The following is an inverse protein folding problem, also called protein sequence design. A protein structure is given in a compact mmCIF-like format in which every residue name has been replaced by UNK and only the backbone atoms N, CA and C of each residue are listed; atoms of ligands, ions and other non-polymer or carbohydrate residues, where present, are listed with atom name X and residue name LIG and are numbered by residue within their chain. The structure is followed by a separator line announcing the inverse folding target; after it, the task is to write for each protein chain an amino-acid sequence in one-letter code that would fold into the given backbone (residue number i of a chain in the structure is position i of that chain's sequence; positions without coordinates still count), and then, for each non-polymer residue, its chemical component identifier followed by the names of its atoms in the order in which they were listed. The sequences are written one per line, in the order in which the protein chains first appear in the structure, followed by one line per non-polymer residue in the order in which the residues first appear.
data_IF_395471209843
#
_entry.id   IF_395471209843
#
_cell.length_a   1.000
_cell.length_b   1.000
_cell.length_c   1.000
_cell.angle_alpha   90.00
_cell.angle_beta   90.00
_cell.angle_gamma   90.00
#
_symmetry.space_group_name_H-M   'P 1'
#
loop_
_entity.id
_entity.type
_entity.pdbx_description
1 polymer ?
#
# COMPACT_ATOMS: atom_id res chain seq x y z
N UNK A 1 -19.22 33.96 17.47
CA UNK A 1 -18.46 33.48 17.00
C UNK A 1 -19.02 33.35 15.70
N UNK A 2 -18.09 34.24 14.61
CA UNK A 2 -18.51 33.98 13.00
C UNK A 2 -18.36 32.34 12.61
N UNK A 3 -19.48 32.08 11.80
CA UNK A 3 -20.22 31.20 11.01
C UNK A 3 -18.67 30.65 10.41
N UNK A 4 -17.54 31.20 9.58
CA UNK A 4 -16.39 30.91 9.07
C UNK A 4 -14.97 30.35 10.15
N UNK A 5 -15.60 30.36 11.30
CA UNK A 5 -14.38 30.02 12.45
C UNK A 5 -14.98 28.79 13.02
N UNK A 6 -16.17 28.49 12.81
CA UNK A 6 -17.07 27.28 13.14
C UNK A 6 -16.80 25.95 12.36
N UNK A 7 -16.14 26.78 11.09
CA UNK A 7 -16.22 26.13 9.50
C UNK A 7 -15.30 25.39 9.75
N UNK A 8 -14.19 26.47 9.92
CA UNK A 8 -12.47 26.04 10.37
C UNK A 8 -12.86 24.92 11.66
N UNK A 9 -13.21 25.28 12.08
CA UNK A 9 -12.64 24.39 13.48
C UNK A 9 -13.05 23.02 13.45
N UNK A 10 -14.66 22.44 12.59
CA UNK A 10 -14.84 21.60 12.07
C UNK A 10 -14.45 20.77 11.17
N UNK A 11 -13.57 21.60 10.21
CA UNK A 11 -12.99 21.21 9.12
C UNK A 11 -11.30 20.71 9.82
N UNK A 12 -10.78 21.01 10.53
CA UNK A 12 -9.44 20.29 11.61
C UNK A 12 -10.24 19.18 12.49
N UNK A 13 -10.84 19.15 13.00
CA UNK A 13 -10.89 18.29 13.38
C UNK A 13 -11.30 17.00 12.69
N UNK A 14 -12.54 17.58 11.93
CA UNK A 14 -12.75 16.19 10.66
C UNK A 14 -11.72 15.32 9.93
N UNK A 15 -10.58 15.99 10.24
CA UNK A 15 -9.07 15.35 9.28
C UNK A 15 -8.56 14.84 10.16
N UNK A 16 -8.57 15.19 11.69
CA UNK A 16 -7.30 14.25 12.50
C UNK A 16 -8.20 13.02 12.93
N UNK A 17 -9.55 12.99 13.73
CA UNK A 17 -9.98 12.08 13.65
C UNK A 17 -10.24 11.00 12.43
N UNK A 18 -10.41 11.59 11.09
CA UNK A 18 -10.22 10.12 10.07
C UNK A 18 -8.72 10.12 10.03
N UNK A 19 -8.14 10.51 10.03
CA UNK A 19 -6.96 9.96 9.87
C UNK A 19 -6.53 8.96 11.19
N UNK A 20 -7.18 9.54 12.07
CA UNK A 20 -6.81 8.06 13.15
C UNK A 20 -7.56 7.07 13.13
N UNK A 21 -8.78 7.15 12.31
CA UNK A 21 -9.53 5.89 12.15
C UNK A 21 -8.91 5.10 11.20
N UNK A 22 -8.75 5.79 9.97
CA UNK A 22 -7.63 5.23 9.64
C UNK A 22 -6.56 4.73 9.22
N UNK A 23 -5.99 5.26 10.09
CA UNK A 23 -4.50 4.66 11.00
C UNK A 23 -5.00 3.58 11.44
N UNK A 24 -5.98 3.70 12.46
CA UNK A 24 -6.54 2.05 12.82
C UNK A 24 -6.54 1.11 12.01
N UNK A 25 -7.46 1.42 10.92
CA UNK A 25 -8.08 0.34 9.93
C UNK A 25 -6.93 -0.44 9.06
N UNK A 26 -6.03 0.51 8.72
CA UNK A 26 -4.64 0.11 8.19
C UNK A 26 -3.62 -0.14 9.13
N UNK A 27 -3.16 0.27 10.28
CA UNK A 27 -2.48 -0.74 11.41
C UNK A 27 -3.21 -2.12 11.62
N UNK A 28 -4.23 -2.56 11.68
CA UNK A 28 -4.94 -3.91 11.94
C UNK A 28 -4.51 -4.33 11.29
N UNK A 29 -4.91 -3.93 9.63
CA UNK A 29 -4.69 -4.73 8.32
C UNK A 29 -2.87 -5.28 8.77
N UNK A 30 -2.10 -4.50 8.94
CA UNK A 30 -0.63 -4.27 8.88
C UNK A 30 -0.07 -5.48 9.70
N UNK A 31 -0.97 -5.33 11.27
CA UNK A 31 -0.87 -6.28 12.10
C UNK A 31 -0.86 -7.57 11.51
N UNK A 32 -2.06 -8.26 10.83
CA UNK A 32 -2.15 -9.13 10.23
C UNK A 32 -1.43 -9.76 9.88
N UNK A 33 -0.92 -9.24 8.60
CA UNK A 33 -0.29 -9.49 7.30
C UNK A 33 1.22 -9.53 7.85
N UNK A 34 1.79 -8.63 8.32
CA UNK A 34 2.88 -9.15 8.64
C UNK A 34 3.22 -9.99 9.85
N UNK A 35 2.35 -10.26 10.71
CA UNK A 35 2.07 -10.93 11.72
C UNK A 35 2.04 -12.53 10.65
N UNK A 36 1.55 -12.73 9.73
CA UNK A 36 1.79 -14.02 9.07
C UNK A 36 3.38 -13.78 7.96
N UNK A 37 3.61 -12.54 7.05
CA UNK A 37 4.98 -12.09 6.52
C UNK A 37 6.49 -13.04 7.57
N UNK A 38 6.04 -12.03 9.33
CA UNK A 38 7.05 -12.34 10.17
C UNK A 38 7.35 -14.09 10.00
N UNK A 39 6.35 -15.17 9.82
CA UNK A 39 6.78 -16.63 10.01
C UNK A 39 8.13 -16.77 8.89
N UNK A 40 7.90 -16.31 7.86
CA UNK A 40 8.71 -16.39 6.48
C UNK A 40 10.59 -15.27 6.64
N UNK A 41 9.88 -14.31 7.52
CA UNK A 41 11.36 -13.47 6.83
C UNK A 41 11.30 -12.11 8.31
N UNK A 42 12.14 -12.01 8.52
CA UNK A 42 12.47 -10.65 9.63
C UNK A 42 12.92 -9.90 9.85
N UNK A 43 12.33 -8.83 8.75
CA UNK A 43 13.50 -7.44 8.25
C UNK A 43 13.93 -7.06 9.45
N UNK A 44 15.42 -6.40 9.56
CA UNK A 44 16.07 -5.35 10.73
C UNK A 44 15.34 -4.11 10.01
N UNK A 45 15.39 -4.51 8.95
CA UNK A 45 15.91 -2.85 8.02
C UNK A 45 14.54 -2.69 7.24
N UNK A 46 13.41 -1.79 7.35
CA UNK A 46 12.01 -1.56 6.04
C UNK A 46 11.74 -0.25 5.48
N UNK A 47 11.89 -0.23 4.43
CA UNK A 47 11.41 1.08 3.95
C UNK A 47 9.49 0.85 3.73
N UNK A 48 9.00 1.45 3.80
CA UNK A 48 7.56 1.72 3.38
C UNK A 48 7.35 2.90 2.53
N UNK A 49 7.20 2.98 1.08
CA UNK A 49 6.99 4.05 0.09
C UNK A 49 5.80 4.39 -0.29
N UNK A 50 5.17 5.79 -0.41
CA UNK A 50 4.05 5.46 0.22
C UNK A 50 3.50 5.33 1.69
N UNK A 51 4.33 5.80 2.84
CA UNK A 51 4.15 5.22 3.93
C UNK A 51 2.93 5.95 4.88
N UNK A 52 2.36 6.87 4.58
CA UNK A 52 1.33 7.53 4.78
C UNK A 52 1.96 7.99 6.26
N UNK A 53 1.13 7.77 7.65
CA UNK A 53 1.36 8.12 8.83
C UNK A 53 2.21 7.07 9.54
N UNK A 54 2.09 6.15 8.92
CA UNK A 54 3.57 4.99 9.38
C UNK A 54 2.84 4.01 9.74
N UNK A 55 1.94 3.74 9.37
CA UNK A 55 0.38 2.82 10.03
C UNK A 55 1.88 1.31 9.89
N UNK A 56 2.37 0.75 8.84
CA UNK A 56 2.40 -0.63 8.44
C UNK A 56 3.77 -0.35 8.71
N UNK A 57 4.67 0.39 8.90
CA UNK A 57 6.37 0.62 9.98
C UNK A 57 5.86 0.80 11.23
N UNK A 58 4.93 1.05 11.82
CA UNK A 58 4.55 0.70 13.29
C UNK A 58 4.76 -0.51 13.56
N UNK A 59 3.82 -1.52 12.79
CA UNK A 59 3.64 -2.54 13.12
C UNK A 59 4.90 -3.39 12.82
N UNK A 60 5.79 -3.00 11.69
CA UNK A 60 7.12 -3.35 11.54
C UNK A 60 7.87 -3.59 12.70
N UNK A 61 7.87 -2.19 13.43
CA UNK A 61 8.76 -1.95 14.69
C UNK A 61 8.32 -2.94 15.99
N UNK A 62 7.01 -2.57 16.25
CA UNK A 62 6.46 -3.64 17.23
C UNK A 62 6.63 -5.30 16.81
N UNK A 63 7.20 -5.76 15.72
CA UNK A 63 7.38 -7.54 15.46
C UNK A 63 9.55 -7.15 14.84
N UNK A 64 9.73 -6.03 15.92
CA UNK A 64 11.55 -5.94 16.10
C UNK A 64 11.85 -5.47 15.20
N UNK A 65 11.70 -4.97 13.88
CA UNK A 65 12.54 -4.13 13.25
C UNK A 65 13.27 -3.01 13.49
N UNK A 66 14.30 -2.26 13.19
CA UNK A 66 14.68 -1.31 13.76
C UNK A 66 15.26 -0.17 12.91
N UNK A 67 15.21 -0.20 11.68
CA UNK A 67 15.72 0.41 10.56
C UNK A 67 14.28 0.90 9.90
N UNK A 68 13.26 2.13 10.32
CA UNK A 68 12.22 2.17 9.99
C UNK A 68 12.61 3.29 8.74
N UNK A 69 12.32 3.46 7.67
CA UNK A 69 12.02 3.95 6.88
C UNK A 69 10.96 4.64 6.10
N UNK A 70 10.11 5.96 6.19
CA UNK A 70 8.99 6.02 5.66
C UNK A 70 9.16 7.72 4.12
N UNK A 71 8.86 6.77 3.56
CA UNK A 71 8.85 7.57 2.02
C UNK A 71 7.27 8.38 1.51
N UNK A 72 7.61 9.91 1.50
CA UNK A 72 5.78 10.31 0.92
C UNK A 72 6.15 11.18 0.13
N UNK A 73 4.82 11.87 -0.08
CA UNK A 73 4.55 13.45 -0.50
C UNK A 73 4.65 14.32 0.44
N UNK A 74 5.15 16.01 0.04
CA UNK A 74 5.05 16.78 0.88
C UNK A 74 4.29 17.34 1.95
N UNK A 75 3.27 16.65 1.82
CA UNK A 75 1.76 16.76 2.44
C UNK A 75 1.83 16.04 4.31
N UNK A 76 2.60 15.25 4.30
CA UNK A 76 3.27 14.75 5.41
C UNK A 76 4.70 14.91 5.83
N UNK A 77 4.76 14.63 7.27
CA UNK A 77 6.26 15.27 7.64
C UNK A 77 6.93 14.53 9.05
N UNK A 78 7.61 14.86 9.26
CA UNK A 78 8.34 13.84 10.41
C UNK A 78 7.29 13.35 11.93
N UNK A 79 7.08 14.95 11.78
CA UNK A 79 6.41 15.36 13.30
C UNK A 79 4.84 14.47 13.25
N UNK A 80 4.46 14.00 11.60
CA UNK A 80 3.00 13.42 12.13
C UNK A 80 3.27 11.81 11.97
N UNK A 81 4.23 10.88 12.26
CA UNK A 81 4.46 9.78 12.05
C UNK A 81 3.94 9.62 13.23
N UNK A 82 3.22 8.65 13.31
CA UNK A 82 2.69 8.03 14.55
C UNK A 82 3.28 6.78 15.12
N UNK A 83 4.63 6.60 15.15
CA UNK A 83 6.29 6.65 15.78
C UNK A 83 7.45 7.07 15.29
N UNK A 84 8.01 7.53 16.40
CA UNK A 84 8.90 8.10 16.32
C UNK A 84 10.13 8.16 15.85
N UNK A 85 10.67 6.17 15.86
CA UNK A 85 11.30 5.63 15.56
C UNK A 85 11.34 5.86 14.07
N UNK A 86 10.57 5.70 13.07
CA UNK A 86 10.76 6.23 12.18
C UNK A 86 10.87 7.45 11.20
N UNK A 87 11.97 6.91 10.41
CA UNK A 87 12.55 8.58 9.29
C UNK A 87 11.62 8.44 8.58
N UNK A 88 11.86 9.84 8.56
CA UNK A 88 10.93 9.73 7.46
C UNK A 88 11.50 10.99 6.33
N UNK A 89 11.21 10.48 5.12
CA UNK A 89 11.69 11.46 4.09
C UNK A 89 10.27 12.04 3.09
N UNK A 90 9.99 13.24 2.30
CA UNK A 90 9.04 13.91 1.86
C UNK A 90 10.06 13.65 0.23
N UNK A 91 9.61 13.06 -0.47
CA UNK A 91 9.64 12.88 -2.30
C UNK A 91 8.58 12.99 -3.14
N UNK A 92 9.12 13.26 -4.17
CA UNK A 92 7.93 13.16 -5.48
C UNK A 92 8.17 11.72 -5.88
N UNK A 93 6.70 10.80 -5.62
CA UNK A 93 7.14 9.28 -6.33
C UNK A 93 6.98 9.23 -7.84
N UNK A 94 6.66 10.29 -8.67
CA UNK A 94 6.88 10.54 -10.12
C UNK A 94 8.58 10.84 -10.36
N UNK A 95 9.32 10.92 -9.68
CA UNK A 95 10.45 10.51 -9.88
C UNK A 95 10.92 9.49 -9.37
N UNK A 96 12.29 9.24 -9.62
CA UNK A 96 13.25 8.11 -9.45
C UNK A 96 13.55 8.52 -7.92
N UNK A 97 13.83 7.88 -7.23
CA UNK A 97 14.15 8.02 -5.95
C UNK A 97 15.43 6.55 -5.38
N UNK A 98 16.13 6.74 -4.37
CA UNK A 98 17.14 5.66 -4.26
C UNK A 98 17.19 5.87 -2.72
N UNK A 99 17.39 4.66 -2.33
CA UNK A 99 18.19 4.31 -0.82
C UNK A 99 19.56 4.72 -0.75
N UNK A 100 20.38 4.88 0.45
CA UNK A 100 21.78 4.92 0.29
C UNK A 100 22.33 3.68 1.23
N UNK A 101 21.28 2.53 1.62
CA UNK A 101 21.82 1.56 1.77
C UNK A 101 20.48 0.30 1.59
N UNK A 102 20.55 -0.67 0.58
CA UNK A 102 19.43 -1.87 0.69
C UNK A 102 18.94 -1.81 1.67
N UNK A 103 17.68 -2.16 1.88
CA UNK A 103 17.15 -2.61 3.10
C UNK A 103 16.27 -4.28 2.76
N UNK A 104 15.91 -4.63 4.01
CA UNK A 104 15.77 -6.46 4.04
C UNK A 104 14.41 -6.47 3.20
N UNK A 105 13.44 -5.11 3.45
CA UNK A 105 12.48 -4.78 3.10
C UNK A 105 11.73 -3.93 2.76
N UNK A 106 11.48 -3.98 1.43
CA UNK A 106 10.37 -2.62 1.17
C UNK A 106 9.20 -3.03 0.71
N UNK A 107 8.30 -1.73 0.70
CA UNK A 107 6.93 -1.66 1.24
C UNK A 107 6.50 -0.81 0.39
N UNK A 108 5.48 -1.18 -0.97
CA UNK A 108 4.46 -0.21 -1.45
C UNK A 108 2.84 -0.66 -1.60
N UNK A 109 2.04 -0.28 -0.79
CA UNK A 109 0.95 -0.64 -0.58
C UNK A 109 -0.24 0.29 -0.93
N UNK A 110 -1.17 -0.14 -2.06
CA UNK A 110 -1.96 0.86 -2.15
C UNK A 110 -1.88 2.53 -2.50
N UNK A 111 -0.56 2.18 -3.49
CA UNK A 111 0.26 3.40 -3.74
C UNK A 111 0.20 3.61 -5.25
N UNK A 112 0.77 2.98 -6.07
CA UNK A 112 0.59 2.87 -7.59
C UNK A 112 0.00 3.37 -8.36
N UNK A 113 -1.43 2.93 -8.04
CA UNK A 113 -2.63 3.14 -8.45
C UNK A 113 -2.66 5.23 -8.14
N UNK A 114 -1.78 5.70 -7.88
CA UNK A 114 -2.23 7.40 -7.69
C UNK A 114 -1.05 7.28 -8.83
N UNK A 115 0.27 7.18 -8.90
CA UNK A 115 1.13 7.64 -9.70
C UNK A 115 0.84 7.64 -11.30
N UNK A 116 1.74 8.30 -11.97
CA UNK A 116 1.75 8.47 -13.20
C UNK A 116 1.87 7.54 -14.06
N UNK A 117 0.88 6.98 -15.21
CA UNK A 117 0.69 5.32 -15.62
C UNK A 117 1.98 5.13 -16.61
N UNK A 118 2.58 6.02 -17.06
CA UNK A 118 4.23 6.22 -17.84
C UNK A 118 5.27 5.95 -16.74
N UNK A 119 4.87 5.98 -15.55
CA UNK A 119 6.18 5.51 -14.58
C UNK A 119 6.25 4.46 -13.49
N UNK A 120 5.42 3.63 -14.30
CA UNK A 120 5.24 2.60 -13.56
C UNK A 120 6.17 1.50 -13.14
N UNK A 121 6.96 1.76 -14.53
CA UNK A 121 8.21 0.81 -15.10
C UNK A 121 9.64 1.58 -13.62
N UNK A 122 9.15 2.57 -13.80
CA UNK A 122 10.29 3.39 -13.20
C UNK A 122 10.29 3.22 -11.50
N UNK A 123 8.78 3.02 -11.23
CA UNK A 123 8.81 3.36 -9.64
C UNK A 123 9.16 1.70 -9.39
N UNK A 124 8.46 0.99 -9.90
CA UNK A 124 8.90 -0.28 -9.53
C UNK A 124 10.63 -0.96 -9.55
N UNK A 125 11.26 -0.09 -10.87
CA UNK A 125 13.06 -0.12 -10.55
C UNK A 125 13.63 0.03 -9.28
N UNK A 126 12.74 1.75 -9.37
CA UNK A 126 13.00 2.40 -7.61
C UNK A 126 12.85 1.90 -6.53
N UNK A 127 12.06 0.39 -6.24
CA UNK A 127 12.10 -0.66 -5.33
C UNK A 127 12.98 -2.08 -5.35
N UNK A 128 12.83 -2.53 -6.61
CA UNK A 128 13.63 -3.88 -6.60
C UNK A 128 15.38 -3.08 -6.59
N UNK A 129 15.37 -1.84 -7.33
CA UNK A 129 16.68 -1.29 -6.26
C UNK A 129 16.76 -1.15 -4.90
N UNK A 130 16.14 -1.11 -3.90
CA UNK A 130 16.06 -0.82 -2.53
C UNK A 130 16.27 -2.30 -1.42
N UNK A 131 15.39 -3.21 -2.23
CA UNK A 131 15.37 -4.19 -1.69
C UNK A 131 15.23 -5.56 -2.55
N UNK A 132 15.67 -7.14 -1.87
CA UNK A 132 15.74 -8.05 -2.85
C UNK A 132 13.84 -9.06 -2.50
N UNK A 133 13.15 -8.04 -1.15
CA UNK A 133 11.52 -8.51 -0.90
C UNK A 133 11.18 -7.36 -1.21
N UNK A 134 9.72 -6.95 -1.57
CA UNK A 134 9.29 -6.08 -2.31
C UNK A 134 7.79 -6.79 -2.13
N UNK A 135 7.28 -6.08 -0.61
CA UNK A 135 5.36 -6.11 -0.26
C UNK A 135 4.93 -5.57 -1.16
N UNK A 136 4.33 -5.82 -2.38
CA UNK A 136 3.56 -4.54 -3.47
C UNK A 136 2.08 -4.62 -3.15
N UNK A 137 1.46 -3.81 -3.27
CA UNK A 137 0.10 -3.70 -3.73
C UNK A 137 -0.18 -2.40 -4.65
N UNK A 138 -0.92 -2.83 -5.71
CA UNK A 138 -2.07 -1.41 -5.97
C UNK A 138 -3.27 -1.76 -6.83
N UNK A 139 -4.27 -0.86 -6.62
CA UNK A 139 -5.82 -0.74 -7.03
C UNK A 139 -6.31 -1.55 -8.25
N UNK A 140 -6.38 -3.06 -8.47
CA UNK A 140 -6.71 -3.39 -9.42
C UNK A 140 -7.82 -2.75 -10.22
N UNK A 141 -7.71 -3.17 -11.93
CA UNK A 141 -8.26 -2.42 -12.81
C UNK A 141 -10.20 -2.11 -12.68
N UNK A 142 -10.52 -0.72 -12.88
CA UNK A 142 -11.98 -0.51 -12.03
C UNK A 142 -12.07 -0.50 -10.20
N UNK A 143 -11.14 -0.89 -9.54
CA UNK A 143 -11.59 -0.76 -8.39
C UNK A 143 -12.37 0.63 -7.62
N UNK A 144 -11.53 1.83 -8.49
CA UNK A 144 -12.01 2.65 -7.94
C UNK A 144 -11.23 3.31 -6.75
N UNK A 145 -11.48 4.66 -6.35
CA UNK A 145 -10.83 5.85 -5.32
C UNK A 145 -10.34 6.63 -6.15
N UNK A 146 -10.00 7.64 -4.48
CA UNK A 146 -9.94 9.20 -5.30
C UNK A 146 -8.70 9.18 -5.96
N UNK A 147 -8.81 9.83 -7.42
CA UNK A 147 -6.88 10.02 -8.29
C UNK A 147 -6.39 8.90 -8.00
N UNK A 148 -7.03 7.72 -8.63
CA UNK A 148 -6.74 6.29 -9.47
C UNK A 148 -6.43 6.69 -10.82
N UNK A 149 -5.05 6.89 -10.69
CA UNK A 149 -4.94 7.14 -12.37
C UNK A 149 -4.40 5.99 -13.08
N UNK A 150 -4.12 5.34 -12.08
CA UNK A 150 -3.23 4.11 -12.55
C UNK A 150 -3.38 2.88 -12.13
N UNK A 151 -4.53 2.55 -12.42
CA UNK A 151 -5.35 1.21 -12.32
C UNK A 151 -5.05 -0.06 -13.20
N UNK A 152 -4.29 -0.82 -12.62
CA UNK A 152 -3.85 -2.12 -13.56
C UNK A 152 -3.89 -3.69 -12.84
N UNK A 153 -4.23 -4.95 -13.60
CA UNK A 153 -4.37 -6.04 -13.48
C UNK A 153 -2.80 -6.84 -12.66
N UNK A 154 -3.12 -7.30 -11.19
CA UNK A 154 -2.58 -8.01 -11.22
C UNK A 154 -0.52 -8.32 -11.74
N UNK A 155 -1.30 -8.91 -12.80
CA UNK A 155 0.12 -9.86 -13.86
C UNK A 155 0.42 -7.97 -14.71
N UNK A 156 0.06 -7.45 -14.63
CA UNK A 156 0.58 -5.82 -15.55
C UNK A 156 2.08 -5.48 -14.54
N UNK A 157 2.00 -5.70 -13.34
CA UNK A 157 2.52 -5.62 -12.48
C UNK A 157 3.56 -6.23 -12.28
N UNK A 158 2.94 -7.33 -12.36
CA UNK A 158 3.91 -8.99 -12.20
C UNK A 158 4.88 -8.89 -13.34
N UNK A 159 4.79 -8.22 -14.55
CA UNK A 159 5.34 -8.24 -15.84
C UNK A 159 6.88 -7.17 -15.56
N UNK A 160 6.15 -6.44 -15.24
CA UNK A 160 6.90 -4.98 -14.99
C UNK A 160 8.10 -5.93 -14.15
N UNK A 161 7.76 -6.39 -12.38
CA UNK A 161 8.96 -7.01 -11.84
C UNK A 161 9.89 -8.08 -12.58
N UNK A 162 9.07 -8.74 -13.47
CA UNK A 162 9.81 -9.76 -13.59
C UNK A 162 10.86 -9.69 -15.16
N UNK A 163 10.98 -8.27 -15.01
CA UNK A 163 11.81 -7.33 -15.85
C UNK A 163 13.27 -6.88 -15.58
N UNK A 164 12.94 -7.09 -13.90
CA UNK A 164 14.24 -6.97 -12.52
C UNK A 164 14.34 -8.18 -12.53
N UNK A 165 14.03 -9.36 -12.64
CA UNK A 165 14.59 -11.10 -12.48
C UNK A 165 13.54 -11.11 -10.44
N UNK A 166 12.51 -10.41 -10.55
CA UNK A 166 11.41 -10.72 -9.44
C UNK A 166 10.67 -11.42 -9.64
N UNK A 167 10.07 -12.47 -8.91
CA UNK A 167 8.96 -13.47 -9.43
C UNK A 167 8.12 -13.27 -7.92
N UNK A 168 6.38 -13.27 -7.94
CA UNK A 168 5.83 -13.02 -7.40
C UNK A 168 5.09 -14.18 -6.32
N UNK A 169 4.71 -14.11 -5.02
CA UNK A 169 4.57 -15.38 -3.91
C UNK A 169 2.98 -14.51 -3.67
N UNK A 170 2.07 -16.02 -3.49
CA UNK A 170 0.76 -15.66 -3.09
C UNK A 170 0.85 -15.73 -1.33
N UNK A 171 0.94 -15.21 -0.64
CA UNK A 171 1.36 -15.47 0.70
C UNK A 171 0.19 -15.27 1.47
N UNK A 172 -0.38 -14.23 0.60
CA UNK A 172 -1.63 -13.84 1.87
C UNK A 172 -2.86 -14.07 1.30
N UNK A 173 -3.43 -14.18 0.01
CA UNK A 173 -4.76 -14.92 -0.47
C UNK A 173 -5.50 -15.94 -0.15
N UNK A 174 -4.77 -16.89 -0.38
CA UNK A 174 -4.82 -18.20 0.25
C UNK A 174 -5.14 -18.31 1.42
N UNK A 175 -4.71 -17.57 2.56
CA UNK A 175 -5.27 -17.08 3.57
C UNK A 175 -6.02 -16.31 4.40
N UNK A 176 -6.28 -15.34 3.70
CA UNK A 176 -7.14 -14.31 4.37
C UNK A 176 -7.98 -13.72 3.69
N UNK A 177 -8.25 -14.49 2.38
CA UNK A 177 -9.20 -14.15 1.82
C UNK A 177 -10.75 -13.80 2.12
N UNK A 178 -11.07 -14.65 2.73
CA UNK A 178 -12.65 -14.34 3.60
C UNK A 178 -12.03 -13.44 5.04
N UNK A 179 -10.86 -13.19 5.42
CA UNK A 179 -10.55 -12.56 6.65
C UNK A 179 -10.88 -10.80 7.15
N UNK A 180 -12.24 -10.59 7.44
CA UNK A 180 -12.94 -9.16 7.12
C UNK A 180 -12.22 -8.15 8.58
N UNK A 181 -11.17 -8.97 9.48
CA UNK A 181 -10.66 -7.98 9.75
C UNK A 181 -9.61 -7.49 8.82
N UNK A 182 -9.37 -7.75 7.63
CA UNK A 182 -8.53 -6.92 6.63
C UNK A 182 -8.96 -6.46 5.69
N UNK A 183 -8.50 -4.78 5.07
CA UNK A 183 -9.57 -4.51 4.25
C UNK A 183 -9.13 -5.60 2.86
N UNK A 184 -10.75 -5.40 2.62
CA UNK A 184 -10.88 -6.49 0.72
C UNK A 184 -9.49 -6.10 -0.29
N UNK A 185 -9.30 -4.53 -0.16
CA UNK A 185 -7.70 -3.96 -0.95
C UNK A 185 -6.98 -4.58 -0.38
N UNK A 186 -6.10 -4.95 0.38
CA UNK A 186 -5.24 -5.49 0.81
C UNK A 186 -5.37 -6.81 0.78
N UNK A 187 -6.29 -7.40 0.88
CA UNK A 187 -6.79 -9.07 0.54
C UNK A 187 -6.76 -9.60 -0.87
N UNK A 188 -7.15 -8.45 -1.88
CA UNK A 188 -7.30 -8.78 -2.90
C UNK A 188 -5.65 -8.64 -3.69
N UNK A 189 -4.61 -7.35 -3.44
CA UNK A 189 -3.73 -6.71 -4.01
C UNK A 189 -2.57 -6.97 -3.94
N UNK A 190 -2.76 -7.56 -2.68
CA UNK A 190 -0.80 -8.13 -1.73
C UNK A 190 -0.47 -8.93 -2.24
N UNK A 191 1.16 -9.00 -2.90
CA UNK A 191 1.90 -10.24 -3.01
C UNK A 191 2.96 -9.79 -2.68
N UNK A 192 3.86 -10.77 -2.29
CA UNK A 192 5.49 -10.42 -2.11
C UNK A 192 6.55 -11.20 -3.36
N UNK A 193 6.87 -10.17 -3.82
CA UNK A 193 8.03 -9.93 -5.00
C UNK A 193 9.38 -10.57 -4.59
N UNK A 194 10.25 -10.95 -4.87
CA UNK A 194 11.26 -12.08 -4.39
C UNK A 194 12.15 -11.75 -5.65
N UNK A 195 13.18 -11.26 -5.08
CA UNK A 195 14.07 -11.73 -6.53
C UNK A 195 15.20 -13.27 -6.52
N UNK A 196 14.52 -13.39 -8.12
CA UNK A 196 15.03 -15.08 -7.87
C UNK A 196 16.74 -15.29 -7.65
N UNK A 197 16.81 -16.71 -7.09
CA UNK A 197 18.34 -16.94 -6.33
C UNK A 197 18.53 -15.92 -5.31
N UNK A 198 17.54 -14.86 -4.71
CA UNK A 198 18.44 -14.36 -3.04
C UNK A 198 18.23 -15.53 -2.20
N UNK A 199 18.74 -14.75 -1.36
CA UNK A 199 18.20 -15.53 0.11
C UNK A 199 16.94 -16.13 0.55
N UNK A 200 16.41 -15.07 0.47
CA UNK A 200 14.90 -14.78 1.21
C UNK A 200 13.93 -16.16 -0.32
N UNK A 201 14.12 -16.03 -1.23
CA UNK A 201 13.38 -17.02 -2.52
C UNK A 201 14.18 -18.16 -1.84
N UNK A 202 15.40 -18.44 -1.80
CA UNK A 202 15.39 -19.84 -1.44
C UNK A 202 15.20 -20.30 0.29
N UNK A 203 14.94 -19.47 0.99
CA UNK A 203 14.41 -19.56 2.50
C UNK A 203 12.92 -20.08 2.12
N UNK A 204 11.94 -18.99 0.97
CA UNK A 204 10.85 -19.42 1.01
C UNK A 204 10.28 -20.93 0.21
N UNK A 205 11.29 -21.33 -0.50
CA UNK A 205 11.60 -22.28 -1.11
C UNK A 205 11.67 -23.41 -0.14
N UNK A 206 12.46 -23.58 0.75
CA UNK A 206 12.99 -24.10 2.24
C UNK A 206 11.40 -24.37 3.09
N UNK A 207 10.54 -23.39 2.85
CA UNK A 207 8.84 -23.25 2.97
C UNK A 207 8.39 -24.25 2.40
N UNK A 208 8.66 -24.68 1.23
CA UNK A 208 7.54 -25.32 -0.36
C UNK A 208 7.03 -24.07 -0.33
N UNK A 209 6.91 -22.81 -0.22
CA UNK A 209 5.85 -21.92 -0.98
C UNK A 209 7.10 -22.14 -2.54
N UNK A 210 5.59 -21.82 -3.30
CA UNK A 210 5.87 -22.09 -4.20
C UNK A 210 5.49 -20.15 -5.33
N UNK A 211 6.75 -19.95 -5.88
CA UNK A 211 6.18 -18.40 -6.87
C UNK A 211 4.95 -18.57 -7.85
N UNK A 212 4.34 -18.00 -8.05
CA UNK A 212 3.26 -18.07 -8.76
C UNK A 212 4.05 -17.65 -10.50
N UNK A 213 3.93 -19.32 -11.34
CA UNK A 213 3.94 -19.61 -12.22
C UNK A 213 3.44 -19.03 -13.10
N UNK A 214 2.44 -19.04 -13.32
CA UNK A 214 0.84 -18.76 -13.96
C UNK A 214 0.43 -17.03 -13.47
N UNK A 215 1.01 -16.30 -13.76
CA UNK A 215 0.94 -14.44 -13.40
C UNK A 215 -0.87 -14.23 -14.08
N UNK A 216 -1.35 -14.79 -14.74
CA UNK A 216 -2.48 -14.29 -14.98
C UNK A 216 -3.25 -15.06 -13.80
N UNK A 217 -3.40 -15.86 -13.40
CA UNK A 217 -4.49 -16.28 -12.23
C UNK A 217 -3.88 -15.45 -11.12
N UNK A 218 -3.07 -13.88 -10.96
CA UNK A 218 -3.12 -13.14 -10.15
C UNK A 218 -4.12 -12.14 -10.21
N UNK A 219 -4.73 -12.33 -11.38
CA UNK A 219 -5.80 -11.18 -11.76
C UNK A 219 -7.53 -11.73 -11.21
N UNK A 220 -7.58 -12.55 -9.86
CA UNK A 220 -8.70 -12.99 -9.39
C UNK A 220 -9.42 -11.32 -8.30
N UNK A 221 -10.61 -11.64 -8.85
CA UNK A 221 -11.21 -10.37 -8.74
C UNK A 221 -11.81 -10.28 -7.30
N UNK A 222 -11.77 -10.05 -6.16
CA UNK A 222 -12.44 -10.37 -4.62
C UNK A 222 -13.95 -10.03 -4.58
N UNK A 223 -14.84 -10.74 -4.26
CA UNK A 223 -16.48 -11.11 -4.40
C UNK A 223 -16.60 -9.51 -3.46
N UNK A 224 -16.43 -8.99 -2.63
CA UNK A 224 -16.48 -7.83 -2.30
C UNK A 224 -15.84 -6.43 -3.43
N UNK A 225 -15.14 -6.90 -4.20
CA UNK A 225 -15.14 -5.66 -5.12
C UNK A 225 -15.46 -6.23 -6.36
N UNK A 226 -16.02 -7.52 -6.73
CA UNK A 226 -17.28 -7.83 -7.57
C UNK A 226 -18.36 -7.15 -7.23
N UNK A 227 -19.06 -6.98 -6.18
CA UNK A 227 -20.52 -6.78 -5.56
C UNK A 227 -20.42 -5.04 -5.25
N UNK A 228 -19.19 -4.70 -5.04
CA UNK A 228 -19.35 -2.89 -5.47
C UNK A 228 -19.53 -2.38 -6.79
N UNK A 229 -19.49 -3.77 -7.40
CA UNK A 229 -19.05 -2.76 -9.37
C UNK A 229 -20.54 -3.35 -9.81
N UNK A 230 -21.01 -5.33 -9.40
CA UNK A 230 -21.56 -5.82 -10.35
C UNK A 230 -23.09 -6.11 -9.31
N UNK A 231 -23.33 -5.84 -8.26
CA UNK A 231 -23.70 -6.49 -7.44
C UNK A 231 -25.24 -5.75 -7.27
N UNK A 232 -26.45 -6.86 -7.36
CA UNK A 232 -27.97 -6.41 -7.03
C UNK A 232 -28.44 -6.19 -5.66
N UNK A 233 -27.88 -4.85 -5.57
CA UNK A 233 -28.04 -3.61 -4.25
C UNK A 233 -28.71 -2.11 -4.84
N UNK A 234 -29.58 -2.41 -4.97
CA UNK A 234 -30.61 -0.91 -4.93
C UNK A 234 -30.14 0.27 -3.63
N UNK A 235 -29.06 0.72 -3.90
CA UNK A 235 -28.42 1.32 -2.43
C UNK A 235 -27.23 2.35 -3.05
N UNK A 236 -27.85 3.65 -4.16
CA UNK A 236 -27.14 4.76 -3.73
C UNK A 236 -26.65 5.24 -2.53
N UNK A 237 -27.44 4.93 -1.16
CA UNK A 237 -27.08 5.37 -0.24
C UNK A 237 -25.88 4.91 1.07
N UNK A 238 -25.24 3.56 0.34
CA UNK A 238 -23.99 3.00 1.58
C UNK A 238 -23.13 3.27 0.55
N UNK A 239 -23.05 4.28 -0.89
CA UNK A 239 -22.02 4.53 -1.47
C UNK A 239 -21.13 5.68 -0.80
N UNK A 240 -21.27 5.98 -0.03
CA UNK A 240 -20.54 7.16 0.92
C UNK A 240 -19.39 6.74 2.25
N UNK A 241 -20.17 5.94 2.67
CA UNK A 241 -19.14 5.12 4.04
C UNK A 241 -18.19 4.16 3.09
N UNK A 242 -17.93 3.53 2.55
CA UNK A 242 -17.29 2.65 2.20
C UNK A 242 -16.39 3.07 1.03
N UNK A 243 -16.48 4.25 0.04
CA UNK A 243 -15.40 4.44 -0.94
C UNK A 243 -15.09 5.71 -0.21
N UNK A 244 -14.02 6.04 0.68
CA UNK A 244 -13.75 7.31 0.81
C UNK A 244 -11.73 6.88 0.94
N UNK A 245 -10.75 6.52 0.22
CA UNK A 245 -9.79 6.79 -0.16
C UNK A 245 -9.98 8.51 -0.52
N UNK A 246 -9.07 8.96 0.40
CA UNK A 246 -8.85 10.65 -0.34
C UNK A 246 -9.99 11.36 -0.42
N UNK A 247 -10.99 11.70 -0.19
CA UNK A 247 -12.32 12.43 -0.17
C UNK A 247 -11.94 13.30 0.50
N UNK A 248 -11.09 14.40 0.19
CA UNK A 248 -11.06 15.59 0.81
C UNK A 248 -9.71 16.88 0.17
N UNK A 249 -8.81 15.63 -1.00
CA UNK A 249 -7.50 17.15 -1.36
C UNK A 249 -7.89 17.47 -2.72
N UNK A 250 -8.90 16.54 -3.96
CA UNK A 250 -9.13 17.27 -5.05
C UNK A 250 -9.93 18.35 -5.30
N UNK A 251 -10.92 18.08 -4.43
CA UNK A 251 -12.00 19.65 -4.59
C UNK A 251 -11.41 21.02 -4.29
N UNK A 252 -10.05 20.78 -3.44
CA UNK A 252 -9.47 22.25 -3.70
C UNK A 252 -8.87 22.65 -4.76
N UNK A 253 -8.33 22.20 -5.02
CA UNK A 253 -7.25 22.60 -6.63
C UNK A 253 -7.94 23.39 -7.73
N UNK A 254 -9.57 22.86 -7.90
CA UNK A 254 -10.36 23.70 -9.13
C UNK A 254 -10.61 24.99 -8.57
N UNK A 255 -10.98 24.94 -7.52
CA UNK A 255 -11.54 26.30 -7.02
C UNK A 255 -10.83 27.44 -6.63
N UNK A 256 -9.51 27.64 -6.56
CA UNK A 256 -8.23 28.44 -6.38
C UNK A 256 -7.56 28.76 -7.40
N UNK A 257 -7.86 28.39 -8.77
CA UNK A 257 -7.34 28.64 -10.23
C UNK A 257 -8.91 29.26 -11.64
N UNK A 258 -9.67 29.89 -10.60
CA UNK A 258 -10.58 30.60 -11.17
C UNK A 258 -10.33 31.82 -11.02
#
# INVERSE_FOLDING_TARGET
MNNSEKLKKNRIAYNEEFYDEMSDSSYNSAKIYLGHLWKYMQPVSVLDVGCGRGAWLKACHEYGSRELLGFDGEWNSQSMMIDKDIKYKSIDLNRVFNVEKRVDLAMSLEVAEHLNPTLSNQFVNCLTESSDAILFSAAYCKQGGTEHINENKHSYWAKIFSNYNYVPFDLFRPTFWGDTRVGFWYRQNTFLYVKNDSDIFNKLQGFKIKEIDQTDFMNCVHPDLYNLKCGEGLGFSLHAKHILPSLFKAVKRRLVKS
#
